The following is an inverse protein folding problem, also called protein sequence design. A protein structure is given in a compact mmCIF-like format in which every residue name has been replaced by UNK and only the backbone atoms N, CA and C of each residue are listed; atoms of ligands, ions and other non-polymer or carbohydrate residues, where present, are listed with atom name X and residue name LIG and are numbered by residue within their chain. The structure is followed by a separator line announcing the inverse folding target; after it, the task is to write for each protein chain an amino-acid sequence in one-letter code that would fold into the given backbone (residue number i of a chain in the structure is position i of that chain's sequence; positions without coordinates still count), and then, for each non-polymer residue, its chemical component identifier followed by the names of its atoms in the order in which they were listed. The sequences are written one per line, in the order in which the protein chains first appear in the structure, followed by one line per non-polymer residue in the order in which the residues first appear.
data_IF_598099349569
#
_entry.id   IF_598099349569
#
_cell.length_a   1.000
_cell.length_b   1.000
_cell.length_c   1.000
_cell.angle_alpha   90.00
_cell.angle_beta   90.00
_cell.angle_gamma   90.00
#
_symmetry.space_group_name_H-M   'P 1'
#
loop_
_entity.id
_entity.type
_entity.pdbx_description
1 polymer ?
#
# COMPACT_ATOMS: atom_id res chain seq x y z
N UNK A 1 9.52 -58.40 -22.96
CA UNK A 1 11.18 -56.90 -22.67
C UNK A 1 10.73 -56.14 -23.25
N UNK A 2 10.46 -54.80 -22.43
CA UNK A 2 9.94 -53.28 -22.56
C UNK A 2 10.41 -52.49 -24.03
N UNK A 3 9.50 -51.51 -23.98
CA UNK A 3 9.34 -50.63 -23.84
C UNK A 3 7.55 -49.88 -23.57
N UNK A 4 7.02 -50.13 -22.86
CA UNK A 4 5.61 -49.27 -22.65
C UNK A 4 5.71 -48.18 -21.71
N UNK A 5 7.05 -47.98 -21.57
CA UNK A 5 7.13 -46.56 -20.48
C UNK A 5 7.44 -45.37 -21.00
N UNK A 6 6.95 -44.49 -22.12
CA UNK A 6 6.94 -43.24 -22.59
C UNK A 6 6.02 -42.61 -22.26
N UNK A 7 5.10 -42.55 -22.16
CA UNK A 7 3.72 -41.23 -21.30
C UNK A 7 3.27 -40.96 -19.73
N UNK A 8 3.81 -41.99 -19.27
CA UNK A 8 3.53 -41.91 -17.79
C UNK A 8 4.39 -41.08 -17.08
N UNK A 9 6.01 -41.16 -17.75
CA UNK A 9 6.72 -40.16 -16.86
C UNK A 9 6.72 -39.03 -17.09
N UNK A 10 5.46 -37.87 -18.26
CA UNK A 10 5.82 -36.70 -18.11
C UNK A 10 4.55 -36.39 -17.54
N UNK A 11 3.84 -36.99 -16.99
CA UNK A 11 2.51 -36.30 -16.15
C UNK A 11 2.61 -36.63 -14.42
N UNK A 12 3.19 -37.05 -14.23
CA UNK A 12 3.66 -36.72 -12.57
C UNK A 12 4.55 -35.51 -12.10
N UNK A 13 5.02 -35.10 -13.22
CA UNK A 13 5.66 -34.20 -12.45
C UNK A 13 4.97 -32.57 -12.59
N UNK A 14 3.70 -32.51 -13.11
CA UNK A 14 2.76 -31.09 -12.90
C UNK A 14 2.28 -31.08 -11.65
N UNK A 15 2.24 -32.22 -10.83
CA UNK A 15 1.93 -32.25 -9.66
C UNK A 15 2.06 -31.71 -8.19
N UNK A 16 4.19 -31.04 -8.40
CA UNK A 16 4.63 -30.16 -6.96
C UNK A 16 4.45 -28.83 -8.04
N UNK A 17 3.96 -28.04 -8.34
CA UNK A 17 3.69 -26.06 -8.80
C UNK A 17 3.22 -25.81 -7.38
N UNK A 18 4.05 -25.54 -6.42
CA UNK A 18 3.77 -25.07 -5.11
C UNK A 18 3.08 -23.92 -5.85
N UNK A 19 1.51 -23.75 -5.70
CA UNK A 19 1.01 -22.32 -5.81
C UNK A 19 1.72 -21.58 -5.15
N UNK A 20 2.35 -21.08 -6.01
CA UNK A 20 2.83 -19.77 -4.92
C UNK A 20 1.54 -18.52 -5.53
N UNK A 21 0.71 -18.79 -4.28
CA UNK A 21 -0.19 -18.10 -3.55
C UNK A 21 0.67 -16.97 -3.06
N UNK A 22 1.03 -15.65 -4.22
CA UNK A 22 1.66 -14.60 -4.22
C UNK A 22 1.06 -13.69 -2.75
N UNK A 23 1.03 -14.42 -1.35
CA UNK A 23 0.50 -14.00 -0.56
C UNK A 23 1.36 -12.64 -0.37
N UNK A 24 0.38 -11.20 -0.99
CA UNK A 24 0.99 -9.82 -0.83
C UNK A 24 1.06 -10.02 0.09
N UNK A 25 2.13 -9.73 1.05
CA UNK A 25 2.04 -9.51 2.72
C UNK A 25 1.37 -7.75 2.66
N UNK A 26 0.13 -7.91 3.53
CA UNK A 26 -0.41 -6.81 3.32
C UNK A 26 0.51 -5.33 4.08
N UNK A 27 0.74 -4.00 3.64
CA UNK A 27 1.45 -3.07 4.13
C UNK A 27 1.39 -3.26 5.37
N UNK A 28 2.71 -3.14 6.17
CA UNK A 28 2.87 -3.20 7.71
C UNK A 28 2.10 -1.86 8.24
N UNK A 29 0.98 -1.88 9.20
CA UNK A 29 0.20 -0.89 9.71
C UNK A 29 1.10 0.45 9.64
N UNK A 30 0.96 1.51 9.94
CA UNK A 30 1.74 2.95 10.36
C UNK A 30 1.25 2.64 11.76
N UNK A 31 2.35 3.44 12.37
CA UNK A 31 2.31 3.08 13.97
C UNK A 31 1.93 4.22 14.70
N UNK A 32 2.34 5.58 14.32
CA UNK A 32 2.45 6.96 14.41
C UNK A 32 1.18 8.04 14.05
N UNK A 33 0.03 8.34 14.75
CA UNK A 33 -0.93 8.87 14.58
C UNK A 33 -0.81 10.53 14.86
N UNK A 34 -0.83 11.16 13.78
CA UNK A 34 -1.14 12.68 14.24
C UNK A 34 -2.41 13.30 13.60
N UNK A 35 -3.21 14.25 14.68
CA UNK A 35 -4.46 14.61 14.28
C UNK A 35 -3.86 15.75 13.33
N UNK A 36 -4.66 16.08 12.20
CA UNK A 36 -4.14 17.64 11.56
C UNK A 36 -5.59 18.43 12.12
N UNK A 37 -6.35 18.02 12.59
CA UNK A 37 -7.59 18.73 12.94
C UNK A 37 -8.06 18.68 14.31
N UNK A 38 -9.27 20.01 14.72
CA UNK A 38 -9.71 19.02 16.38
C UNK A 38 -11.20 18.66 15.96
N UNK A 39 -11.57 17.96 14.87
CA UNK A 39 -12.39 17.36 14.80
C UNK A 39 -12.31 15.53 14.75
N UNK A 40 -11.09 15.49 15.17
CA UNK A 40 -9.89 13.94 15.06
C UNK A 40 -10.46 13.21 13.36
N UNK A 41 -11.13 14.21 12.25
CA UNK A 41 -11.31 13.61 11.15
C UNK A 41 -9.87 13.28 10.30
N UNK A 42 -9.14 14.39 10.46
CA UNK A 42 -7.83 14.33 9.84
C UNK A 42 -6.69 13.47 10.27
N UNK A 43 -6.66 12.37 9.81
CA UNK A 43 -5.58 11.69 10.96
C UNK A 43 -4.36 11.11 9.72
N UNK A 44 -3.08 11.91 10.27
CA UNK A 44 -1.70 11.27 9.38
C UNK A 44 -1.13 9.79 9.96
N UNK A 45 -1.14 8.93 9.81
CA UNK A 45 -0.26 8.00 10.34
C UNK A 45 1.12 7.51 9.57
N UNK A 46 2.23 7.90 9.68
CA UNK A 46 3.03 7.24 9.52
C UNK A 46 4.10 6.53 10.23
N UNK A 47 5.27 6.19 9.82
CA UNK A 47 6.34 5.18 10.66
C UNK A 47 7.47 5.73 10.18
N UNK A 48 8.65 5.76 11.21
CA UNK A 48 9.58 6.47 11.57
C UNK A 48 10.93 5.15 11.60
N UNK A 49 10.94 4.23 10.27
CA UNK A 49 12.10 3.23 10.56
C UNK A 49 13.67 3.63 9.86
N UNK A 50 14.58 3.72 10.25
CA UNK A 50 15.74 3.78 9.68
C UNK A 50 15.77 3.71 7.75
N UNK A 51 15.05 4.03 7.63
CA UNK A 51 15.05 4.25 5.91
C UNK A 51 15.09 5.46 5.10
N UNK A 52 15.93 5.71 4.43
CA UNK A 52 15.72 6.83 3.49
C UNK A 52 14.50 7.68 2.98
N UNK A 53 13.29 6.48 2.61
CA UNK A 53 12.07 7.05 2.79
C UNK A 53 11.18 6.46 3.13
N UNK A 54 10.58 7.66 4.02
CA UNK A 54 9.05 7.88 4.59
C UNK A 54 8.14 7.65 3.83
N UNK A 55 7.20 6.84 4.76
CA UNK A 55 5.42 6.03 4.40
C UNK A 55 4.63 7.23 5.25
N UNK A 56 4.11 7.14 4.72
CA UNK A 56 2.59 7.66 5.59
C UNK A 56 1.35 7.59 5.04
N UNK A 57 0.64 7.36 5.64
CA UNK A 57 -0.83 7.29 5.56
C UNK A 57 -1.88 8.97 5.52
N UNK A 58 -2.71 9.19 5.36
CA UNK A 58 -3.67 10.51 5.06
C UNK A 58 -5.16 9.67 5.70
N UNK A 59 -5.85 9.69 6.25
CA UNK A 59 -6.88 9.29 6.97
C UNK A 59 -7.69 9.98 6.24
N UNK A 60 -8.71 10.53 5.59
CA UNK A 60 -10.00 11.85 5.21
C UNK A 60 -10.87 11.44 5.32
N UNK A 61 -12.12 11.35 5.35
CA UNK A 61 -13.51 11.03 4.42
C UNK A 61 -13.52 12.36 3.89
N UNK A 62 -13.50 11.84 2.37
CA UNK A 62 -13.63 12.89 1.62
C UNK A 62 -14.16 12.05 -0.01
N UNK A 63 -15.09 13.08 -0.22
CA UNK A 63 -15.49 12.82 -1.94
C UNK A 63 -15.20 14.02 -2.77
N UNK A 64 -13.85 14.79 -3.33
CA UNK A 64 -13.29 15.14 -3.61
C UNK A 64 -12.01 15.28 -3.26
N UNK A 65 -11.24 16.53 -4.14
CA UNK A 65 -9.74 16.48 -3.59
C UNK A 65 -8.97 16.89 -2.16
N UNK A 66 -7.90 16.35 -2.06
CA UNK A 66 -7.09 16.89 -1.03
C UNK A 66 -5.53 16.97 -1.17
N UNK A 67 -5.33 17.80 -0.81
CA UNK A 67 -3.55 18.37 -0.72
C UNK A 67 -3.10 18.20 0.35
N UNK A 68 -1.92 17.43 0.74
CA UNK A 68 -1.25 17.43 1.85
C UNK A 68 0.40 18.01 1.78
N UNK A 69 0.92 17.66 2.65
CA UNK A 69 2.68 17.93 2.22
C UNK A 69 3.13 18.55 3.72
N UNK A 70 4.49 18.56 3.55
CA UNK A 70 5.76 19.13 4.52
C UNK A 70 6.27 20.21 4.18
N UNK A 71 6.19 20.97 5.24
CA UNK A 71 7.25 22.47 5.19
C UNK A 71 8.01 22.48 6.57
N UNK A 72 9.11 23.55 6.33
CA UNK A 72 9.98 23.69 7.39
C UNK A 72 8.67 23.92 8.67
N UNK A 73 7.56 25.04 8.22
CA UNK A 73 7.00 25.88 9.30
C UNK A 73 5.36 25.72 9.31
N UNK A 74 4.46 24.53 8.27
CA UNK A 74 3.57 24.53 8.25
C UNK A 74 2.72 25.63 7.15
N UNK A 75 3.69 26.82 6.14
CA UNK A 75 3.43 26.94 5.76
C UNK A 75 2.97 26.63 3.95
N UNK A 76 2.18 27.06 3.08
CA UNK A 76 2.19 26.38 1.62
C UNK A 76 3.27 26.82 0.80
N UNK A 77 3.68 28.11 0.68
CA UNK A 77 5.11 28.43 -0.17
C UNK A 77 6.33 27.61 -0.42
N UNK A 78 6.38 27.17 -0.86
CA UNK A 78 7.69 25.89 -0.85
C UNK A 78 7.70 25.01 -0.71
N UNK A 79 6.24 24.57 0.04
CA UNK A 79 5.79 23.02 0.80
C UNK A 79 6.05 21.77 -0.26
N UNK A 80 6.19 20.44 -0.16
CA UNK A 80 6.46 19.65 -1.02
C UNK A 80 5.18 18.72 -0.77
N UNK A 81 4.22 19.08 -1.73
CA UNK A 81 2.92 18.32 -1.84
C UNK A 81 2.58 17.58 -2.85
N UNK A 82 1.59 16.66 -1.87
CA UNK A 82 0.98 15.65 -2.55
C UNK A 82 -1.00 15.74 -2.57
N UNK A 83 -1.06 15.73 -3.83
CA UNK A 83 -2.67 15.95 -3.86
C UNK A 83 -3.35 13.88 -4.22
N UNK A 84 -4.29 13.83 -4.15
CA UNK A 84 -5.02 12.66 -4.06
C UNK A 84 -6.55 12.84 -3.62
N UNK A 85 -7.51 12.22 -4.43
CA UNK A 85 -8.62 12.63 -4.13
C UNK A 85 -9.71 11.04 -4.44
N UNK A 86 -10.85 10.38 -4.09
CA UNK A 86 -11.46 10.17 -4.17
C UNK A 86 -13.11 10.43 -4.82
N UNK A 87 -13.89 10.02 -5.60
CA UNK A 87 -15.18 10.41 -6.37
C UNK A 87 -16.01 9.91 -5.14
N UNK A 88 -17.41 10.71 -5.43
CA UNK A 88 -18.86 10.24 -4.39
C UNK A 88 -18.81 8.56 -4.38
N UNK A 89 -18.73 8.20 -5.47
CA UNK A 89 -18.66 6.26 -6.07
C UNK A 89 -17.76 5.89 -5.44
N UNK A 90 -16.60 6.51 -4.71
CA UNK A 90 -15.47 5.35 -4.18
C UNK A 90 -14.36 5.66 -5.27
N UNK A 91 -14.63 6.02 -6.59
CA UNK A 91 -13.14 5.46 -7.27
C UNK A 91 -12.11 6.91 -6.90
N UNK A 92 -10.93 5.99 -7.28
CA UNK A 92 -9.63 6.54 -6.89
C UNK A 92 -8.73 6.99 -8.15
#
# INVERSE_FOLDING_TARGET
MVMFFSRIKRMLLFLFFPCFCSGQLAPTPLHFPTLLDPSSMFCLCYDHKEQELMRFELHIPTTGWVASGFSPYGEQPGSDIVTGGASPNGSI
#
